data_IF_308063808714
#
_entry.id   IF_308063808714
#
_cell.length_a   1.000
_cell.length_b   1.000
_cell.length_c   1.000
_cell.angle_alpha   90.00
_cell.angle_beta   90.00
_cell.angle_gamma   90.00
#
_symmetry.space_group_name_H-M   'P 1'
#
loop_
_entity.id
_entity.type
_entity.pdbx_description
1 polymer ?
#
# COMPACT_ATOMS: atom_id res chain seq x y z
N UNK A 1 13.29 -10.70 1.94
CA UNK A 1 12.82 -11.49 1.17
C UNK A 1 11.72 -10.91 0.35
N UNK A 2 10.55 -10.29 0.70
CA UNK A 2 9.13 -9.86 -0.03
C UNK A 2 10.15 -8.45 -0.85
N UNK A 3 10.76 -8.02 -0.16
CA UNK A 3 10.90 -6.38 -1.31
C UNK A 3 12.30 -6.93 -2.41
N UNK A 4 13.06 -8.62 -2.74
CA UNK A 4 13.13 -8.77 -3.35
C UNK A 4 12.71 -10.24 -3.99
N UNK A 5 11.53 -10.35 -4.66
CA UNK A 5 11.11 -11.74 -4.59
C UNK A 5 11.84 -12.87 -5.04
N UNK A 6 12.77 -12.93 -5.89
CA UNK A 6 13.69 -14.34 -5.81
C UNK A 6 14.39 -14.80 -5.19
N UNK A 7 14.91 -13.71 -4.01
CA UNK A 7 15.46 -14.10 -2.91
C UNK A 7 14.96 -14.89 -1.81
N UNK A 8 15.70 -16.22 -1.57
CA UNK A 8 15.45 -17.08 -0.65
C UNK A 8 16.28 -17.07 0.47
N UNK A 9 15.84 -16.39 1.74
CA UNK A 9 16.66 -15.92 3.33
C UNK A 9 15.84 -17.23 3.93
N UNK A 10 17.01 -18.43 4.37
CA UNK A 10 17.14 -19.79 5.57
C UNK A 10 17.60 -18.90 6.96
N UNK A 11 16.76 -18.88 7.46
CA UNK A 11 16.84 -18.34 9.14
C UNK A 11 17.02 -19.58 10.57
N UNK A 12 18.37 -19.97 10.81
CA UNK A 12 18.61 -20.65 11.72
C UNK A 12 19.09 -19.95 13.25
N UNK A 13 19.09 -20.31 14.06
CA UNK A 13 19.77 -20.06 15.04
C UNK A 13 19.79 -21.53 16.16
N UNK A 14 20.52 -21.29 17.02
CA UNK A 14 20.48 -22.30 18.45
C UNK A 14 19.22 -21.95 19.67
N UNK A 15 18.28 -22.95 19.52
CA UNK A 15 16.92 -22.88 20.95
C UNK A 15 17.80 -21.91 21.91
N UNK A 16 18.40 -22.31 22.20
CA UNK A 16 19.13 -21.59 23.48
C UNK A 16 19.46 -19.93 23.56
N UNK A 17 19.52 -19.83 22.38
CA UNK A 17 19.67 -17.99 22.26
C UNK A 17 18.47 -17.35 22.06
N UNK A 18 17.43 -18.03 22.06
CA UNK A 18 16.01 -17.63 22.38
C UNK A 18 15.57 -17.52 23.84
N UNK A 19 15.13 -16.26 24.20
CA UNK A 19 14.06 -16.47 25.37
C UNK A 19 12.89 -16.70 25.48
N UNK A 20 11.91 -17.20 26.36
CA UNK A 20 10.77 -17.83 26.83
C UNK A 20 9.42 -17.07 26.23
N UNK A 21 10.01 -15.68 25.99
CA UNK A 21 8.96 -14.90 25.46
C UNK A 21 9.33 -14.08 24.25
N UNK A 22 10.31 -14.78 23.56
CA UNK A 22 10.67 -14.89 21.94
C UNK A 22 9.71 -15.11 21.23
N UNK A 23 8.93 -14.58 20.22
CA UNK A 23 8.30 -14.58 19.21
C UNK A 23 9.14 -15.62 17.39
N UNK A 24 10.44 -15.01 17.51
CA UNK A 24 11.92 -15.68 16.86
C UNK A 24 11.57 -17.03 16.65
N UNK A 25 11.32 -17.67 15.78
CA UNK A 25 11.52 -19.05 15.35
C UNK A 25 12.83 -19.39 15.02
N UNK A 26 13.37 -20.43 15.69
CA UNK A 26 14.54 -21.15 15.51
C UNK A 26 15.20 -21.33 14.35
N UNK A 27 13.89 -21.79 13.33
CA UNK A 27 14.35 -22.06 11.77
C UNK A 27 13.15 -21.39 11.35
N UNK A 28 13.45 -20.50 10.00
CA UNK A 28 12.64 -20.44 9.09
C UNK A 28 13.16 -20.02 7.71
N UNK A 29 12.35 -20.23 7.03
CA UNK A 29 12.60 -20.35 5.53
C UNK A 29 11.62 -18.67 4.71
N UNK A 30 12.08 -17.75 4.34
CA UNK A 30 11.10 -17.07 3.64
C UNK A 30 11.78 -16.76 2.08
N UNK A 31 10.55 -16.51 1.75
CA UNK A 31 10.34 -16.58 0.04
C UNK A 31 9.47 -16.50 -0.46
N UNK A 32 8.79 -14.95 -1.02
CA UNK A 32 7.91 -14.54 -1.46
C UNK A 32 8.15 -13.91 -3.08
N UNK A 33 8.21 -15.56 -4.18
CA UNK A 33 7.92 -15.13 -5.35
C UNK A 33 7.41 -14.12 -6.27
N UNK A 34 6.18 -14.02 -5.88
CA UNK A 34 5.22 -12.62 -5.91
C UNK A 34 5.90 -11.34 -5.20
N UNK A 35 6.88 -11.03 -4.40
CA UNK A 35 6.91 -9.64 -3.57
C UNK A 35 5.93 -9.50 -2.45
N UNK A 36 5.98 -8.01 -3.00
CA UNK A 36 5.03 -7.79 -2.01
C UNK A 36 3.70 -7.48 -1.81
N UNK A 37 2.80 -8.50 -2.79
CA UNK A 37 1.90 -8.78 -2.81
C UNK A 37 1.64 -10.26 -1.66
N UNK A 38 2.85 -11.07 -2.23
CA UNK A 38 2.66 -12.22 -1.77
C UNK A 38 2.86 -12.41 0.07
N UNK A 39 3.82 -11.18 0.04
CA UNK A 39 3.76 -10.61 1.50
C UNK A 39 2.16 -10.30 2.12
N UNK A 40 2.26 -9.04 1.69
CA UNK A 40 0.34 -8.94 2.28
C UNK A 40 -0.73 -10.16 2.11
N UNK A 41 -0.65 -10.41 0.74
CA UNK A 41 -1.78 -11.50 1.01
C UNK A 41 -1.19 -12.47 2.36
N UNK A 42 -0.19 -12.98 2.68
CA UNK A 42 0.28 -14.03 3.77
C UNK A 42 0.33 -12.95 5.30
N UNK A 43 -0.05 -11.83 5.44
CA UNK A 43 0.10 -10.84 6.39
C UNK A 43 -1.41 -10.43 6.78
N UNK A 44 -2.22 -10.47 5.84
CA UNK A 44 -3.89 -10.61 5.84
C UNK A 44 -4.69 -12.02 5.64
N UNK A 45 -3.62 -13.28 6.16
CA UNK A 45 -4.26 -14.90 5.63
C UNK A 45 -5.72 -14.80 7.04
N UNK A 46 -6.98 -15.13 6.89
CA UNK A 46 -8.42 -14.72 7.66
C UNK A 46 -8.80 -13.74 7.43
N UNK A 47 -8.22 -12.52 7.30
CA UNK A 47 -9.14 -11.56 7.48
C UNK A 47 -9.88 -11.35 6.40
N UNK A 48 -11.07 -10.52 6.64
CA UNK A 48 -12.10 -9.78 5.49
C UNK A 48 -11.70 -9.17 4.42
N UNK A 49 -11.69 -9.44 3.51
CA UNK A 49 -11.18 -8.74 2.34
C UNK A 49 -11.95 -7.83 1.39
N UNK A 50 -12.73 -6.96 0.84
CA UNK A 50 -13.47 -6.13 0.01
C UNK A 50 -13.70 -6.62 -1.37
N UNK A 51 -11.75 -6.68 -1.58
CA UNK A 51 -12.21 -7.52 -3.61
C UNK A 51 -11.51 -8.44 -2.99
N UNK A 52 -11.46 -9.32 -3.89
CA UNK A 52 -10.59 -10.90 -4.21
C UNK A 52 -9.21 -10.74 -4.56
N UNK A 53 -8.63 -9.64 -5.08
CA UNK A 53 -7.34 -9.68 -5.98
C UNK A 53 -6.62 -8.26 -4.83
N UNK A 54 -5.73 -8.41 -4.48
CA UNK A 54 -4.72 -7.34 -4.26
C UNK A 54 -4.27 -6.70 -4.91
N UNK A 55 -4.84 -5.17 -5.48
CA UNK A 55 -4.05 -4.57 -6.67
C UNK A 55 -2.46 -4.54 -6.36
N UNK A 56 -2.15 -5.04 -7.55
CA UNK A 56 -0.10 -4.98 -7.17
C UNK A 56 0.21 -5.09 -8.87
N UNK A 57 1.74 -4.47 -8.33
CA UNK A 57 2.60 -3.91 -9.64
C UNK A 57 3.41 -3.69 -9.51
N UNK A 58 4.14 -3.62 -10.70
CA UNK A 58 5.89 -2.88 -10.44
C UNK A 58 6.09 -2.45 -11.91
N UNK A 59 6.72 -1.45 -11.72
CA UNK A 59 7.40 -0.30 -12.55
C UNK A 59 8.82 0.01 -12.33
N UNK A 60 9.56 -0.94 -13.84
CA UNK A 60 10.84 -1.39 -13.59
C UNK A 60 11.29 -0.23 -14.53
N UNK A 61 12.55 0.64 -14.14
CA UNK A 61 13.50 1.67 -14.78
C UNK A 61 14.82 1.57 -15.23
N UNK A 62 15.04 1.64 -16.23
CA UNK A 62 16.88 1.31 -16.85
C UNK A 62 17.74 2.40 -15.79
N UNK A 63 18.52 1.31 -14.96
CA UNK A 63 19.19 2.03 -14.39
C UNK A 63 18.59 2.17 -12.98
N UNK A 64 17.65 2.16 -12.43
CA UNK A 64 16.58 1.69 -11.23
C UNK A 64 15.84 2.97 -10.66
N UNK A 65 16.46 4.48 -10.92
CA UNK A 65 15.76 5.53 -10.51
C UNK A 65 14.24 5.74 -10.84
N UNK A 66 12.99 5.88 -10.41
CA UNK A 66 11.77 6.09 -10.50
C UNK A 66 11.19 4.23 -10.72
N UNK A 67 12.09 3.20 -10.20
CA UNK A 67 11.67 2.06 -10.21
C UNK A 67 10.53 2.18 -8.83
N UNK A 68 9.57 0.89 -9.04
CA UNK A 68 8.54 0.84 -7.48
C UNK A 68 8.21 -0.35 -8.07
N UNK A 69 7.66 -0.77 -6.62
CA UNK A 69 6.92 -2.24 -6.35
C UNK A 69 5.79 -1.37 -5.45
N UNK A 70 4.15 -1.96 -5.77
CA UNK A 70 3.16 -1.64 -4.76
C UNK A 70 2.18 -3.13 -4.72
N UNK A 71 1.53 -3.27 -3.48
CA UNK A 71 0.52 -3.88 -3.59
C UNK A 71 0.09 -3.30 -2.53
N UNK A 72 -1.81 -3.54 -2.84
CA UNK A 72 -2.87 -2.71 -1.86
C UNK A 72 -3.86 -3.53 -1.85
N UNK A 73 -5.01 -3.77 -0.43
CA UNK A 73 -6.24 -4.30 -0.77
C UNK A 73 -6.44 -3.84 0.47
N UNK A 74 -8.18 -3.83 0.20
CA UNK A 74 -8.78 -2.95 1.40
C UNK A 74 -9.29 -4.54 2.27
N UNK A 75 -9.44 -3.91 3.85
CA UNK A 75 -10.10 -5.16 4.70
C UNK A 75 -10.76 -4.42 5.92
N UNK A 76 -11.47 -5.27 6.63
CA UNK A 76 -11.91 -5.32 7.98
C UNK A 76 -11.27 -4.59 9.17
N UNK A 77 -9.97 -4.72 9.07
CA UNK A 77 -8.99 -4.01 10.06
C UNK A 77 -8.53 -2.47 9.40
N UNK A 78 -7.65 -1.88 10.64
CA UNK A 78 -7.05 -0.65 10.73
C UNK A 78 -6.11 -0.38 9.61
N UNK A 79 -6.20 0.54 8.99
CA UNK A 79 -5.01 1.11 7.78
C UNK A 79 -3.91 1.30 7.86
N UNK A 80 -3.33 0.37 7.35
CA UNK A 80 -1.47 0.42 7.40
C UNK A 80 -1.24 0.51 6.33
N UNK A 81 0.09 1.61 5.63
CA UNK A 81 0.64 1.45 4.88
C UNK A 81 2.57 1.52 5.19
N UNK A 82 3.30 0.23 4.50
CA UNK A 82 4.35 -0.28 5.34
C UNK A 82 4.89 0.26 3.60
N UNK A 83 6.15 1.42 3.67
CA UNK A 83 6.99 1.83 2.97
C UNK A 83 8.12 2.15 3.36
N UNK A 84 8.77 2.13 1.67
CA UNK A 84 10.55 1.50 1.76
C UNK A 84 10.92 2.32 0.79
N UNK A 85 11.77 3.19 0.82
CA UNK A 85 12.99 3.90 -0.39
C UNK A 85 14.47 3.36 -0.41
N UNK A 86 14.67 2.49 -1.45
CA UNK A 86 16.00 1.96 -1.39
C UNK A 86 16.34 0.73 -0.27
N UNK A 87 14.91 0.18 -0.43
CA UNK A 87 15.18 -1.01 0.75
C UNK A 87 14.96 -0.42 2.22
N UNK A 88 15.41 0.92 2.70
CA UNK A 88 15.55 1.39 3.73
C UNK A 88 13.64 1.72 4.46
N UNK A 89 13.24 0.80 5.61
CA UNK A 89 12.00 1.15 6.11
C UNK A 89 11.83 3.01 6.44
N UNK A 90 10.55 3.32 5.98
CA UNK A 90 10.01 4.92 5.99
C UNK A 90 9.27 4.70 7.08
N UNK A 91 9.48 4.88 8.18
CA UNK A 91 8.31 4.45 9.41
C UNK A 91 7.13 5.68 9.28
N UNK A 92 8.51 6.93 8.64
CA UNK A 92 7.40 7.84 9.22
C UNK A 92 6.63 8.50 7.61
N UNK A 93 6.59 7.72 6.85
CA UNK A 93 6.07 8.07 5.14
C UNK A 93 7.19 8.63 4.42
N UNK A 94 6.31 9.66 3.61
CA UNK A 94 6.74 10.53 3.38
C UNK A 94 6.07 11.00 1.69
N UNK A 95 7.06 11.66 0.38
CA UNK A 95 6.55 12.10 -0.16
C UNK A 95 6.09 10.88 -1.08
N UNK A 96 6.74 9.64 -1.13
CA UNK A 96 5.95 8.66 -2.46
C UNK A 96 4.87 7.80 -1.53
N UNK A 97 4.43 8.28 -0.36
CA UNK A 97 3.29 7.85 0.33
C UNK A 97 1.85 8.82 -0.25
N UNK A 98 2.46 10.25 -0.05
CA UNK A 98 1.95 11.37 -0.83
C UNK A 98 1.25 11.01 -2.30
N UNK A 99 1.80 10.40 -2.92
CA UNK A 99 2.05 10.13 -3.89
C UNK A 99 0.86 9.00 -4.60
N UNK A 100 0.96 7.80 -3.62
CA UNK A 100 0.43 6.63 -3.37
C UNK A 100 -1.33 7.18 -2.97
N UNK A 101 -1.19 7.83 -1.99
CA UNK A 101 -2.57 8.22 -1.48
C UNK A 101 -3.09 9.36 -2.12
N UNK A 102 -2.62 10.00 -3.20
CA UNK A 102 -2.87 11.01 -4.06
C UNK A 102 -3.74 9.78 -5.49
N UNK A 103 -3.12 9.31 -5.72
CA UNK A 103 -3.00 8.29 -7.23
C UNK A 103 -4.80 7.22 -7.04
N UNK A 104 -4.60 6.67 -5.44
CA UNK A 104 -5.78 5.73 -4.94
C UNK A 104 -6.94 6.56 -4.88
N UNK A 105 -6.46 7.78 -4.64
CA UNK A 105 -8.00 8.70 -4.39
C UNK A 105 -8.82 9.17 -5.30
N UNK A 106 -7.78 9.73 -6.69
CA UNK A 106 -7.78 10.03 -7.73
C UNK A 106 -8.55 9.20 -8.65
N UNK A 107 -8.14 8.36 -8.75
CA UNK A 107 -8.50 6.77 -9.33
C UNK A 107 -10.01 6.34 -9.21
N UNK A 108 -10.32 6.19 -8.10
CA UNK A 108 -12.07 5.79 -7.36
C UNK A 108 -12.56 7.24 -7.65
N UNK A 109 -12.22 8.01 -7.77
CA UNK A 109 -13.11 9.32 -7.77
C UNK A 109 -13.26 9.82 -9.66
N UNK A 110 -12.10 9.02 -10.44
CA UNK A 110 -12.58 9.30 -11.93
C UNK A 110 -13.22 7.91 -12.11
N UNK A 111 -13.27 6.82 -11.26
CA UNK A 111 -14.23 5.79 -12.19
C UNK A 111 -15.40 5.76 -11.40
N UNK A 112 -15.81 6.71 -10.21
CA UNK A 112 -17.21 6.70 -9.53
C UNK A 112 -18.05 7.99 -10.32
N UNK A 113 -17.32 8.66 -11.27
CA UNK A 113 -17.26 9.89 -12.15
C UNK A 113 -17.88 8.85 -13.53
N UNK A 114 -17.22 8.38 -14.00
CA UNK A 114 -17.57 7.48 -15.48
C UNK A 114 -18.30 6.50 -14.99
N UNK A 115 -18.86 6.01 -13.74
CA UNK A 115 -20.27 4.99 -13.64
C UNK A 115 -20.86 5.76 -13.11
N UNK A 116 -21.41 7.00 -13.07
CA UNK A 116 -22.25 7.97 -12.60
C UNK A 116 -22.59 7.88 -10.87
N UNK A 117 -21.69 7.55 -10.15
CA UNK A 117 -21.84 7.48 -8.42
C UNK A 117 -21.74 8.76 -8.09
N UNK A 118 -22.84 10.05 -7.79
CA UNK A 118 -22.27 10.76 -7.35
C UNK A 118 -22.14 10.90 -5.73
N UNK A 119 -22.16 10.08 -4.44
CA UNK A 119 -21.92 10.03 -3.55
C UNK A 119 -20.88 9.79 -3.26
N UNK A 120 -19.89 9.63 -3.69
CA UNK A 120 -18.09 9.46 -3.42
C UNK A 120 -17.46 10.91 -4.26
N UNK A 121 -18.34 12.10 -4.26
CA UNK A 121 -17.91 13.42 -4.42
C UNK A 121 -17.09 13.97 -3.11
N UNK A 122 -17.90 13.36 -1.79
CA UNK A 122 -17.51 13.65 -0.56
C UNK A 122 -16.27 12.71 -0.30
N UNK A 123 -16.18 11.82 -0.97
CA UNK A 123 -14.77 10.98 -0.32
C UNK A 123 -13.45 11.58 -0.44
N UNK A 124 -12.40 11.73 0.41
CA UNK A 124 -10.89 12.03 0.54
C UNK A 124 -9.82 10.79 0.60
N UNK A 125 -8.98 11.48 0.92
CA UNK A 125 -7.64 9.92 0.54
C UNK A 125 -7.84 9.55 2.32
N UNK A 126 -8.34 10.29 3.49
CA UNK A 126 -8.51 9.65 4.52
C UNK A 126 -9.69 8.09 4.54
N UNK A 127 -10.83 8.78 4.02
CA UNK A 127 -11.69 7.75 3.41
C UNK A 127 -10.64 6.29 2.84
N UNK A 128 -10.00 6.83 1.66
CA UNK A 128 -9.23 5.26 0.84
C UNK A 128 -8.33 4.31 2.07
N UNK A 129 -8.20 5.60 2.59
CA UNK A 129 -6.93 4.60 3.40
C UNK A 129 -6.76 3.96 4.66
N UNK A 130 -8.41 4.66 5.55
CA UNK A 130 -8.43 4.09 6.54
C UNK A 130 -8.71 2.73 6.88
N UNK A 131 -9.06 2.09 6.14
CA UNK A 131 -9.17 0.08 5.88
C UNK A 131 -7.90 -0.31 4.67
N UNK A 132 -6.97 0.36 4.17
CA UNK A 132 -6.09 0.02 3.56
C UNK A 132 -5.29 -0.91 4.25
N UNK A 133 -4.38 -1.90 3.58
CA UNK A 133 -3.86 -2.75 3.76
C UNK A 133 -2.24 -2.28 2.37
N UNK A 134 -1.40 -1.65 2.57
CA UNK A 134 -0.78 -1.07 1.78
C UNK A 134 0.87 -1.20 1.98
N UNK A 135 1.75 -1.79 0.97
CA UNK A 135 3.16 -1.93 0.47
C UNK A 135 3.32 -1.15 -0.47
N UNK A 136 4.53 -0.01 -0.57
CA UNK A 136 4.96 0.23 -1.39
C UNK A 136 7.18 0.76 -1.35
N UNK A 137 7.33 0.22 -2.48
CA UNK A 137 8.76 0.28 -2.55
C UNK A 137 9.41 0.55 -3.23
N UNK A 138 9.93 2.12 -3.11
CA UNK A 138 10.39 2.76 -4.30
C UNK A 138 12.09 2.55 -4.25
N UNK A 139 12.81 3.11 -5.61
CA UNK A 139 14.20 3.48 -5.39
C UNK A 139 14.25 4.46 -6.63
N UNK A 140 15.18 5.44 -5.90
CA UNK A 140 15.26 6.81 -6.48
C UNK A 140 16.85 6.95 -6.06
N UNK A 141 17.76 7.74 -7.04
CA UNK A 141 19.07 7.73 -7.17
C UNK A 141 19.28 9.31 -6.42
N UNK A 142 20.23 9.24 -5.11
CA UNK A 142 20.16 10.20 -4.24
C UNK A 142 19.08 10.65 -3.44
N UNK A 143 18.23 9.50 -2.90
CA UNK A 143 17.20 10.11 -2.30
C UNK A 143 17.31 11.29 -1.27
N UNK A 144 16.51 11.97 -0.42
CA UNK A 144 16.66 13.25 0.65
C UNK A 144 15.33 12.54 1.63
N UNK A 145 16.16 12.74 3.26
CA UNK A 145 15.11 12.56 3.96
C UNK A 145 15.24 13.56 4.83
N UNK A 146 13.96 13.71 5.91
CA UNK A 146 13.80 14.55 7.23
C UNK A 146 14.46 13.88 7.65
N UNK A 147 15.94 14.16 8.63
CA UNK A 147 16.83 14.00 9.72
C UNK A 147 17.78 12.83 9.29
N UNK A 148 18.29 12.33 10.28
CA UNK A 148 19.44 11.37 10.08
C UNK A 148 19.10 9.85 9.94
N UNK A 149 17.81 9.53 10.55
CA UNK A 149 17.35 8.33 10.92
C UNK A 149 16.91 7.53 9.19
N UNK A 150 16.47 8.42 8.50
CA UNK A 150 16.05 8.19 6.84
C UNK A 150 14.29 7.88 7.18
N UNK A 151 13.93 8.08 8.36
CA UNK A 151 12.05 7.53 8.62
C UNK A 151 11.36 8.26 7.84
N UNK A 152 11.54 9.35 7.22
CA UNK A 152 10.74 10.37 5.87
C UNK A 152 10.97 10.19 5.03
N UNK A 153 10.77 10.20 3.79
CA UNK A 153 11.43 10.61 2.26
C UNK A 153 10.53 11.89 1.67
N UNK A 154 11.58 13.10 2.02
CA UNK A 154 11.77 14.13 1.90
C UNK A 154 11.25 14.79 -0.01
N UNK A 155 12.11 13.77 -0.59
CA UNK A 155 12.11 13.89 -2.26
C UNK A 155 10.73 14.39 -2.84
N UNK A 156 10.98 15.23 -3.72
CA UNK A 156 9.64 16.18 -3.86
C UNK A 156 9.14 15.20 -5.13
N UNK A 157 10.07 14.50 -6.52
CA UNK A 157 10.23 13.87 -7.41
C UNK A 157 9.12 12.51 -7.10
N UNK A 158 9.53 12.25 -6.19
CA UNK A 158 9.03 10.63 -5.39
C UNK A 158 7.21 10.56 -5.87
N UNK A 159 6.65 11.79 -5.62
CA UNK A 159 5.24 11.92 -5.73
C UNK A 159 4.62 11.70 -7.17
N UNK A 160 5.26 12.30 -7.92
CA UNK A 160 5.25 12.63 -9.82
C UNK A 160 5.18 10.66 -10.34
N UNK A 161 6.65 10.35 -9.49
CA UNK A 161 6.77 8.90 -9.76
C UNK A 161 5.99 7.67 -9.58
N UNK A 162 5.38 8.14 -8.45
CA UNK A 162 4.90 7.13 -7.46
C UNK A 162 3.48 7.51 -8.40
N UNK A 163 2.46 8.16 -8.43
CA UNK A 163 1.25 9.43 -9.53
C UNK A 163 1.59 7.84 -11.14
N UNK A 164 2.35 8.80 -11.77
CA UNK A 164 2.38 8.30 -12.61
C UNK A 164 2.96 6.89 -13.21
N UNK A 165 3.34 6.00 -11.94
CA UNK A 165 3.53 4.41 -12.51
C UNK A 165 2.22 3.56 -12.35
N UNK A 166 1.51 4.28 -11.54
CA UNK A 166 -0.01 3.28 -10.66
C UNK A 166 -1.00 4.20 -11.16
N UNK A 167 -0.75 5.36 -11.83
CA UNK A 167 -2.12 5.54 -12.15
C UNK A 167 -2.98 4.79 -13.42
N UNK A 168 -2.38 4.43 -14.14
CA UNK A 168 -3.18 3.70 -15.43
C UNK A 168 -3.41 2.48 -14.75
N UNK A 169 -2.20 1.71 -14.27
CA UNK A 169 -2.65 0.28 -14.02
C UNK A 169 -3.69 0.19 -12.97
N UNK A 170 -4.32 1.44 -12.52
CA UNK A 170 -4.99 1.32 -11.32
C UNK A 170 -6.65 1.44 -11.79
N UNK A 171 -6.65 2.36 -13.33
CA UNK A 171 -7.29 2.52 -13.73
C UNK A 171 -8.26 1.76 -14.54
N UNK A 172 -7.14 0.47 -15.12
CA UNK A 172 -6.81 -0.36 -15.95
C UNK A 172 -8.05 -1.37 -14.90
N UNK A 173 -7.35 -2.06 -13.21
CA UNK A 173 -7.66 -2.75 -12.53
C UNK A 173 -8.73 -2.63 -12.02
N UNK A 174 -9.67 -0.96 -11.85
CA UNK A 174 -10.95 -1.22 -11.69
C UNK A 174 -11.98 -1.22 -13.00
N UNK A 175 -11.59 -0.93 -14.19
CA UNK A 175 -12.15 -1.33 -15.67
C UNK A 175 -12.52 -2.65 -15.50
N UNK A 176 -11.30 -3.45 -15.72
CA UNK A 176 -11.08 -4.91 -15.57
C UNK A 176 -11.84 -5.88 -14.79
N UNK A 177 -13.04 -5.62 -13.35
CA UNK A 177 -13.73 -6.18 -13.02
C UNK A 177 -14.73 -5.10 -12.11
N UNK A 178 -15.75 -4.59 -12.69
CA UNK A 178 -17.04 -3.41 -12.64
C UNK A 178 -17.45 -4.19 -11.10
N UNK A 179 -17.87 -5.41 -10.99
CA UNK A 179 -18.47 -5.62 -9.40
C UNK A 179 -17.28 -5.28 -8.48
N UNK A 180 -16.01 -5.82 -8.34
CA UNK A 180 -15.17 -5.43 -7.31
C UNK A 180 -14.77 -4.34 -6.92
N UNK A 181 -15.11 -3.28 -8.27
CA UNK A 181 -14.72 -1.86 -8.19
C UNK A 181 -16.03 -1.09 -7.88
N UNK A 182 -17.38 -1.40 -8.27
CA UNK A 182 -17.96 -1.00 -7.35
C UNK A 182 -18.28 -1.39 -5.95
N UNK A 183 -17.85 -2.91 -5.22
CA UNK A 183 -18.08 -3.45 -3.90
C UNK A 183 -16.66 -2.74 -3.26
N UNK A 184 -15.22 -1.68 -3.98
CA UNK A 184 -14.61 -1.05 -3.12
C UNK A 184 -14.99 0.52 -2.93
N UNK A 185 -15.60 1.06 -4.50
CA UNK A 185 -16.00 2.16 -4.19
C UNK A 185 -17.40 2.52 -2.85
N UNK A 186 -18.14 1.00 -2.83
CA UNK A 186 -19.53 1.61 -1.92
C UNK A 186 -18.58 1.33 -0.41
N UNK A 187 -17.40 0.63 -0.40
CA UNK A 187 -17.39 0.65 1.05
C UNK A 187 -16.08 1.95 1.23
N UNK A 188 -15.79 2.35 0.51
CA UNK A 188 -15.02 3.69 0.63
C UNK A 188 -15.64 4.76 0.94
N UNK A 189 -17.35 4.99 0.46
CA UNK A 189 -18.20 6.00 0.80
C UNK A 189 -18.59 5.45 1.33
N UNK A 190 -18.89 4.38 1.84
CA UNK A 190 -19.62 4.10 3.83
C UNK A 190 -18.91 4.70 4.55
N UNK A 191 -17.19 4.88 4.25
CA UNK A 191 -16.39 5.73 5.37
C UNK A 191 -16.19 6.85 5.23
N UNK A 192 -16.77 7.54 3.79
CA UNK A 192 -16.77 8.88 3.97
C UNK A 192 -17.77 9.58 4.88
N UNK A 193 -19.94 8.70 4.10
CA UNK A 193 -20.54 9.02 5.02
C UNK A 193 -20.04 8.78 6.79
N UNK A 194 -19.69 7.89 7.34
CA UNK A 194 -19.55 8.09 8.38
C UNK A 194 -18.38 9.18 9.35
N UNK A 195 -17.64 9.08 8.66
CA UNK A 195 -16.83 10.62 8.64
C UNK A 195 -17.65 11.89 8.92
N UNK A 196 -18.32 12.06 7.88
CA UNK A 196 -19.45 13.24 7.93
C UNK A 196 -20.57 13.14 9.14
N UNK A 197 -20.82 11.94 9.22
CA UNK A 197 -21.73 11.77 10.07
C UNK A 197 -21.48 12.26 11.72
N UNK A 198 -20.21 11.83 12.33
CA UNK A 198 -19.28 11.77 12.84
C UNK A 198 -19.10 13.70 13.45
N UNK A 199 -18.68 14.45 12.19
CA UNK A 199 -18.12 16.08 12.14
C UNK A 199 -19.47 16.75 12.74
N UNK A 200 -20.80 15.84 12.31
CA UNK A 200 -22.18 16.78 12.58
C UNK A 200 -22.44 16.20 13.80
N UNK A 201 -21.80 15.64 14.61
CA UNK A 201 -22.44 14.77 15.92
C UNK A 201 -21.41 15.51 17.25
N UNK A 202 -20.52 16.53 16.29
CA UNK A 202 -19.36 17.29 17.31
C UNK A 202 -19.66 18.85 17.00
N UNK A 203 -20.52 19.02 16.20
CA UNK A 203 -20.80 20.68 16.26
C UNK A 203 -22.02 20.70 17.02
#
# INVERSE_FOLDING_TARGET
AYLFGGVNIRWSCDPSMLKEKDDTPPKADFHFPGGLKDYLAASLDGEFQVTREVFAGKSEKQGGHGSLEWAVTWYGGDGFLSSYCNTIPTHEGGTHEAGFRNVLTRGLKAYAELTGNKRASIVNSEDVMISAAGMLSVFIREPEFVGQTKDRLATVEAIRIVENAIRDPFDHWLAANPQEATKLLDWVVARADERVRRRQEKE
#
